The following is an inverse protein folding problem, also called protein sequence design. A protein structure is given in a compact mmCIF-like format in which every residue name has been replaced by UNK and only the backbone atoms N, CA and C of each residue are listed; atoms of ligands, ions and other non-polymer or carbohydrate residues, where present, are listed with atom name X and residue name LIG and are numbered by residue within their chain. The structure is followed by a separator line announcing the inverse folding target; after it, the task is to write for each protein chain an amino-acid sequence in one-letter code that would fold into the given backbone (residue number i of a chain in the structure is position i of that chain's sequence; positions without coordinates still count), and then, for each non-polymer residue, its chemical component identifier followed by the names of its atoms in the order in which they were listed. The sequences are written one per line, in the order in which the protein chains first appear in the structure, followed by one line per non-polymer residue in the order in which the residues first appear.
data_IF_399059675458
#
_entry.id   IF_399059675458
#
_cell.length_a   1.000
_cell.length_b   1.000
_cell.length_c   1.000
_cell.angle_alpha   90.00
_cell.angle_beta   90.00
_cell.angle_gamma   90.00
#
_symmetry.space_group_name_H-M   'P 1'
#
loop_
_entity.id
_entity.type
_entity.pdbx_description
1 polymer ?
#
# COMPACT_ATOMS: atom_id res chain seq x y z
N UNK A 1 5.03 1.45 -13.63
CA UNK A 1 4.71 -0.19 -12.93
C UNK A 1 5.97 -0.58 -13.47
N UNK A 2 6.91 -0.75 -13.17
CA UNK A 2 8.39 -2.00 -13.31
C UNK A 2 8.68 -2.68 -12.46
N UNK A 3 7.70 -2.58 -10.93
CA UNK A 3 7.94 -3.94 -10.63
C UNK A 3 7.35 -5.15 -10.07
N UNK A 4 7.08 -6.19 -9.66
CA UNK A 4 5.97 -7.62 -9.96
C UNK A 4 4.90 -7.10 -9.09
N UNK A 5 5.12 -6.70 -7.35
CA UNK A 5 4.12 -6.34 -6.69
C UNK A 5 3.33 -5.27 -7.47
N UNK A 6 3.52 -5.28 -8.22
CA UNK A 6 1.94 -4.16 -8.96
C UNK A 6 1.48 -4.79 -9.86
N UNK A 7 1.74 -6.29 -9.90
CA UNK A 7 0.65 -7.30 -10.59
C UNK A 7 0.02 -7.73 -9.58
N UNK A 8 0.30 -7.60 -8.55
CA UNK A 8 -0.63 -8.30 -7.34
C UNK A 8 -1.71 -6.86 -7.26
N UNK A 9 -1.06 -6.10 -6.85
CA UNK A 9 -2.27 -4.57 -7.01
C UNK A 9 -3.16 -4.16 -7.57
N UNK A 10 -2.76 -4.52 -9.51
CA UNK A 10 -3.68 -4.38 -10.27
C UNK A 10 -4.55 -5.55 -10.65
N UNK A 11 -4.35 -6.93 -10.80
CA UNK A 11 -4.82 -7.79 -10.99
C UNK A 11 -5.77 -8.51 -10.28
N UNK A 12 -5.20 -8.16 -9.30
CA UNK A 12 -5.96 -8.95 -7.51
C UNK A 12 -7.20 -8.14 -7.66
N UNK A 13 -7.74 -6.96 -7.58
CA UNK A 13 -8.68 -6.16 -7.73
C UNK A 13 -9.99 -6.20 -8.66
N UNK A 14 -8.77 -6.33 -10.18
CA UNK A 14 -9.60 -5.85 -11.28
C UNK A 14 -9.89 -7.53 -11.45
N UNK A 15 -9.71 -8.19 -11.34
CA UNK A 15 -10.17 -9.99 -11.62
C UNK A 15 -11.06 -9.86 -10.58
N UNK A 16 -11.62 -9.59 -9.57
CA UNK A 16 -12.49 -9.61 -8.29
C UNK A 16 -13.74 -8.17 -8.16
N UNK A 17 -13.83 -7.67 -9.08
CA UNK A 17 -14.51 -6.95 -9.02
C UNK A 17 -14.14 -5.36 -8.97
N UNK A 18 -13.17 -4.86 -8.16
CA UNK A 18 -12.55 -4.33 -6.92
C UNK A 18 -12.11 -3.22 -8.35
N UNK A 19 -11.46 -2.29 -7.07
CA UNK A 19 -10.87 -0.85 -7.83
C UNK A 19 -9.10 -0.51 -7.65
N UNK A 20 -8.50 -0.06 -8.37
CA UNK A 20 -7.11 0.00 -8.30
C UNK A 20 -6.92 1.80 -7.96
N UNK A 21 -6.13 2.01 -7.27
CA UNK A 21 -5.99 3.77 -6.93
C UNK A 21 -4.78 3.76 -7.03
N UNK A 22 -4.26 4.65 -8.35
CA UNK A 22 -2.72 4.84 -8.41
C UNK A 22 -2.39 5.70 -7.68
N UNK A 23 -1.68 5.97 -6.29
CA UNK A 23 -0.74 6.94 -5.63
C UNK A 23 -0.17 8.26 -6.51
N UNK A 24 -0.51 9.59 -5.48
CA UNK A 24 0.19 10.60 -6.86
C UNK A 24 1.99 10.27 -6.78
N UNK A 25 2.52 10.76 -7.89
CA UNK A 25 3.92 10.41 -7.55
C UNK A 25 4.83 10.90 -6.51
N UNK A 26 5.85 10.27 -6.78
CA UNK A 26 7.05 10.35 -5.43
C UNK A 26 6.93 9.27 -4.59
N UNK A 27 7.61 9.65 -3.07
CA UNK A 27 7.75 8.42 -1.89
C UNK A 27 6.31 8.57 -1.53
N UNK A 28 5.97 7.26 -1.27
CA UNK A 28 4.38 6.86 -0.11
C UNK A 28 4.70 7.78 1.03
N UNK A 29 4.04 8.65 1.70
CA UNK A 29 3.99 9.13 2.32
C UNK A 29 2.88 8.74 3.59
N UNK A 30 2.68 8.23 5.13
CA UNK A 30 2.02 8.10 5.52
C UNK A 30 0.19 8.79 5.44
N UNK A 31 0.28 9.95 5.24
CA UNK A 31 -0.53 11.24 4.98
C UNK A 31 -1.19 11.13 3.96
N UNK A 32 -0.39 10.58 3.18
CA UNK A 32 -0.93 10.43 1.74
C UNK A 32 -2.02 8.79 1.43
N UNK A 33 -1.12 7.66 1.96
CA UNK A 33 -1.89 6.75 3.06
C UNK A 33 -3.59 7.18 3.75
N UNK A 34 -3.41 7.74 4.36
CA UNK A 34 -4.60 8.24 4.64
C UNK A 34 -5.77 8.92 4.17
N UNK A 35 -4.96 10.19 3.42
CA UNK A 35 -5.79 10.81 2.44
C UNK A 35 -6.48 9.80 1.21
N UNK A 36 -5.80 8.76 0.62
CA UNK A 36 -6.27 7.93 -0.12
C UNK A 36 -7.24 6.83 0.01
N UNK A 37 -7.28 6.19 1.54
CA UNK A 37 -8.58 5.40 2.48
C UNK A 37 -9.69 6.04 2.77
N UNK A 38 -9.17 7.64 2.93
CA UNK A 38 -10.34 8.52 3.35
C UNK A 38 -10.95 8.96 1.77
N UNK A 39 -10.18 9.17 0.87
CA UNK A 39 -11.11 9.57 -0.37
C UNK A 39 -11.78 8.28 -1.19
N UNK A 40 -10.90 7.36 -1.20
CA UNK A 40 -11.18 6.13 -2.26
C UNK A 40 -11.63 5.02 -1.45
N UNK A 41 -11.30 4.09 -0.01
CA UNK A 41 -11.42 3.43 0.46
C UNK A 41 -10.75 2.08 0.31
N UNK A 42 -9.53 3.04 0.24
CA UNK A 42 -8.05 1.75 -0.20
C UNK A 42 -8.66 0.85 0.97
N UNK A 43 -8.36 -0.22 1.10
CA UNK A 43 -7.87 -1.67 2.04
C UNK A 43 -7.13 -2.03 2.01
N UNK A 44 -6.30 -2.36 0.88
CA UNK A 44 -4.70 -3.42 0.90
C UNK A 44 -3.84 -2.16 -0.21
N UNK A 45 -2.84 -2.85 0.84
CA UNK A 45 -1.22 -2.10 -0.02
C UNK A 45 -0.47 -3.06 -0.09
N UNK A 46 0.31 -3.83 -1.09
CA UNK A 46 2.16 -4.07 -1.17
C UNK A 46 2.80 -2.64 -1.18
N UNK A 47 3.55 -2.90 0.23
CA UNK A 47 4.90 -2.32 0.50
C UNK A 47 5.98 -2.65 0.09
N UNK A 48 6.95 -2.00 -0.08
CA UNK A 48 8.55 -2.66 -0.11
C UNK A 48 9.31 -2.95 1.49
N UNK A 49 9.20 -3.19 2.53
CA UNK A 49 9.89 -4.12 3.62
C UNK A 49 10.37 -3.22 4.36
N UNK A 50 11.38 -2.15 3.52
CA UNK A 50 12.12 -1.01 4.37
C UNK A 50 11.12 0.16 4.21
N UNK A 51 10.13 0.20 3.32
CA UNK A 51 8.96 1.48 3.25
C UNK A 51 8.21 1.12 4.52
N UNK A 52 7.33 -0.11 4.62
CA UNK A 52 6.72 -0.83 5.65
C UNK A 52 7.16 -0.33 6.91
N UNK A 53 8.32 -0.99 7.34
CA UNK A 53 9.10 -0.17 8.34
C UNK A 53 9.01 1.20 8.95
N UNK A 54 9.46 2.04 8.18
CA UNK A 54 9.36 2.92 7.68
C UNK A 54 8.00 3.81 8.37
N UNK A 55 6.66 3.03 7.81
CA UNK A 55 5.67 3.80 8.61
C UNK A 55 5.03 2.89 9.60
N UNK A 56 5.20 2.03 10.06
CA UNK A 56 5.13 1.33 11.23
C UNK A 56 5.87 2.01 12.19
N UNK A 57 7.15 2.93 12.32
CA UNK A 57 7.89 3.62 12.99
C UNK A 57 7.38 4.57 12.92
N UNK A 58 7.20 5.71 12.39
CA UNK A 58 6.77 6.99 11.88
C UNK A 58 4.84 7.08 12.47
N UNK A 59 3.93 6.21 12.12
CA UNK A 59 2.58 6.70 12.46
C UNK A 59 1.86 4.68 12.06
N UNK A 60 2.43 3.95 12.81
CA UNK A 60 1.39 2.70 12.65
C UNK A 60 0.22 2.86 12.15
N UNK A 61 -0.13 3.91 13.00
CA UNK A 61 -2.06 3.87 12.64
C UNK A 61 -2.31 3.93 11.21
N UNK A 62 -1.90 4.29 9.97
CA UNK A 62 -1.94 4.35 8.83
C UNK A 62 -1.97 3.17 7.95
N UNK A 63 -0.86 2.45 8.81
CA UNK A 63 -1.01 0.57 8.03
C UNK A 63 -2.68 -0.13 8.86
N UNK A 64 -2.25 0.78 9.99
CA UNK A 64 -3.74 0.10 10.87
C UNK A 64 -5.34 0.11 9.79
N UNK A 65 -5.23 1.60 9.37
CA UNK A 65 -6.76 1.42 8.18
C UNK A 65 -6.72 0.68 7.07
N UNK A 66 -5.79 -0.16 6.98
CA UNK A 66 -5.68 -1.46 5.54
C UNK A 66 -6.29 -2.61 6.31
N UNK A 67 -6.89 -2.94 5.50
CA UNK A 67 -7.53 -4.41 6.09
C UNK A 67 -6.13 -5.20 5.63
N UNK A 68 -5.60 -5.09 4.42
CA UNK A 68 -4.27 -5.75 4.55
C UNK A 68 -3.01 -4.85 3.92
N UNK A 69 -2.14 -5.01 4.99
CA UNK A 69 -0.88 -4.57 4.47
C UNK A 69 -0.43 -5.39 4.43
N UNK A 70 0.27 -5.72 3.06
CA UNK A 70 1.84 -7.10 2.90
C UNK A 70 3.12 -6.12 2.61
N UNK A 71 4.05 -6.70 2.74
CA UNK A 71 5.52 -6.59 2.88
C UNK A 71 6.25 -7.30 2.23
N UNK A 72 7.10 -7.06 1.25
CA UNK A 72 8.17 -7.98 0.54
C UNK A 72 9.12 -6.96 -0.06
N UNK A 73 10.05 -7.71 -0.99
CA UNK A 73 11.46 -7.03 -1.22
C UNK A 73 12.65 -7.45 -0.63
N UNK A 74 12.47 -7.72 0.87
CA UNK A 74 13.70 -8.19 1.55
C UNK A 74 13.15 -8.73 2.90
N UNK A 75 14.05 -9.46 3.28
CA UNK A 75 13.81 -10.12 4.88
C UNK A 75 13.14 -9.39 5.87
N UNK A 76 12.02 -9.31 6.01
CA UNK A 76 11.67 -9.07 7.72
C UNK A 76 12.19 -9.29 8.75
N UNK A 77 12.50 -8.06 9.70
CA UNK A 77 13.40 -7.88 11.22
C UNK A 77 12.57 -8.86 11.78
#
# INVERSE_FOLDING_TARGET
YVFDASTFEIWAPLLNGGRVVVAPDGSLQPAVLRDLVALYGVTAAFLTTALFNVIAETDPGALGLLRLAAAGGEAAA
#
